data_IF_270311420028
#
_entry.id   IF_270311420028
#
_cell.length_a   1.000
_cell.length_b   1.000
_cell.length_c   1.000
_cell.angle_alpha   90.00
_cell.angle_beta   90.00
_cell.angle_gamma   90.00
#
_symmetry.space_group_name_H-M   'P 1'
#
loop_
_entity.id
_entity.type
_entity.pdbx_description
1 polymer ?
#
# COMPACT_ATOMS: atom_id res chain seq x y z
N UNK A 1 -20.20 -4.51 20.92
CA UNK A 1 -21.31 -4.66 19.78
C UNK A 1 -21.94 -6.08 19.98
N UNK A 2 -23.08 -6.59 19.71
CA UNK A 2 -23.36 -8.04 20.23
C UNK A 2 -23.49 -8.82 19.02
N UNK A 3 -23.74 -10.26 18.50
CA UNK A 3 -23.58 -10.41 16.64
C UNK A 3 -24.72 -10.19 16.30
N UNK A 4 -25.72 -9.69 17.13
CA UNK A 4 -27.11 -9.23 15.84
C UNK A 4 -26.63 -7.89 15.41
N UNK A 5 -26.30 -6.56 16.36
CA UNK A 5 -25.87 -5.79 15.72
C UNK A 5 -24.84 -5.37 14.55
N UNK A 6 -23.69 -6.40 14.97
CA UNK A 6 -23.01 -6.60 13.76
C UNK A 6 -23.45 -6.98 12.31
N UNK A 7 -24.94 -7.84 12.58
CA UNK A 7 -25.70 -8.11 11.08
C UNK A 7 -26.48 -7.05 10.72
N UNK A 8 -26.91 -6.04 11.71
CA UNK A 8 -27.83 -5.30 11.08
C UNK A 8 -26.59 -3.71 10.50
N UNK A 9 -25.59 -3.43 11.32
CA UNK A 9 -24.98 -2.81 10.37
C UNK A 9 -24.46 -3.10 9.19
N UNK A 10 -23.82 -4.47 8.99
CA UNK A 10 -23.05 -4.80 7.39
C UNK A 10 -24.17 -4.46 6.88
N UNK A 11 -25.69 -4.79 7.13
CA UNK A 11 -27.10 -3.95 5.93
C UNK A 11 -27.21 -2.81 5.92
N UNK A 12 -26.88 -2.41 7.19
CA UNK A 12 -27.05 -0.63 6.67
C UNK A 12 -25.63 -0.22 6.06
N UNK A 13 -24.97 -0.62 6.51
CA UNK A 13 -23.28 -0.22 5.34
C UNK A 13 -23.54 -0.48 3.53
N UNK A 14 -24.14 -1.50 3.31
CA UNK A 14 -24.71 -2.07 1.95
C UNK A 14 -25.61 -1.35 1.44
N UNK A 15 -26.62 -1.09 2.15
CA UNK A 15 -27.79 -0.15 2.04
C UNK A 15 -28.13 0.76 3.09
N UNK A 16 -27.42 2.43 3.27
CA UNK A 16 -28.06 3.52 3.56
C UNK A 16 -29.12 3.35 3.80
N UNK A 17 -29.95 3.58 3.13
CA UNK A 17 -31.16 4.06 3.51
C UNK A 17 -32.48 2.82 3.43
N UNK A 18 -31.99 1.69 3.79
CA UNK A 18 -32.92 0.54 4.25
C UNK A 18 -34.03 0.91 5.80
N UNK A 19 -35.29 0.59 5.06
CA UNK A 19 -35.98 0.80 6.37
C UNK A 19 -35.68 -0.42 7.63
N UNK A 20 -36.13 0.31 8.71
CA UNK A 20 -36.28 -0.53 9.96
C UNK A 20 -37.42 -1.62 9.96
N UNK A 21 -37.92 -1.85 8.84
CA UNK A 21 -38.77 -2.68 8.70
C UNK A 21 -38.26 -3.91 7.64
N UNK A 22 -36.80 -3.37 6.85
CA UNK A 22 -36.87 -4.47 5.51
C UNK A 22 -35.81 -4.93 6.63
N UNK A 23 -35.01 -4.48 7.65
CA UNK A 23 -34.02 -5.23 8.62
C UNK A 23 -34.91 -5.94 9.68
N UNK A 24 -35.93 -5.57 9.83
CA UNK A 24 -36.78 -6.57 11.09
C UNK A 24 -36.96 -7.79 10.07
N UNK A 25 -37.74 -7.73 9.01
CA UNK A 25 -37.90 -8.55 7.95
C UNK A 25 -36.45 -9.67 7.63
N UNK A 26 -35.32 -9.07 7.06
CA UNK A 26 -34.24 -9.56 7.14
C UNK A 26 -33.54 -10.23 8.28
N UNK A 27 -33.75 -10.18 9.76
CA UNK A 27 -33.32 -10.25 11.14
C UNK A 27 -34.51 -10.91 11.52
N UNK A 28 -35.45 -11.62 10.57
CA UNK A 28 -36.66 -12.40 11.71
C UNK A 28 -36.63 -12.05 13.04
N UNK A 29 -36.71 -10.21 13.15
CA UNK A 29 -37.35 -10.16 14.37
C UNK A 29 -38.13 -8.75 14.34
N UNK A 30 -38.75 -8.32 15.37
CA UNK A 30 -39.74 -7.21 15.58
C UNK A 30 -39.28 -5.67 15.38
N UNK A 31 -39.52 -5.03 14.62
CA UNK A 31 -38.94 -3.99 14.01
C UNK A 31 -38.51 -2.89 15.47
N UNK A 32 -39.27 -3.00 16.55
CA UNK A 32 -39.09 -2.53 17.78
C UNK A 32 -37.69 -3.09 18.38
N UNK A 33 -37.35 -4.32 18.22
CA UNK A 33 -36.23 -4.57 18.48
C UNK A 33 -34.88 -3.92 17.71
N UNK A 34 -35.41 -3.94 16.32
CA UNK A 34 -34.12 -3.22 15.19
C UNK A 34 -34.21 -2.12 16.02
N UNK A 35 -34.64 -1.09 16.42
CA UNK A 35 -34.64 -0.02 16.87
C UNK A 35 -33.90 0.16 18.15
N UNK A 36 -33.88 -0.77 18.92
CA UNK A 36 -33.54 -0.90 20.09
C UNK A 36 -31.72 -1.24 19.48
N UNK A 37 -31.72 -1.92 18.68
CA UNK A 37 -30.07 -2.28 18.38
C UNK A 37 -29.52 -0.85 17.30
N UNK A 38 -30.31 -0.16 16.73
CA UNK A 38 -29.85 0.57 16.19
C UNK A 38 -30.15 1.99 17.10
N UNK A 39 -30.58 1.82 18.52
CA UNK A 39 -29.79 3.08 19.16
C UNK A 39 -28.92 2.58 19.76
N UNK A 40 -28.75 1.26 20.37
CA UNK A 40 -27.17 0.96 20.43
C UNK A 40 -26.30 0.72 19.84
N UNK A 41 -26.35 0.75 18.72
CA UNK A 41 -24.91 1.05 17.59
C UNK A 41 -25.02 2.96 17.55
N UNK A 42 -26.20 3.29 17.34
CA UNK A 42 -25.74 5.58 17.56
C UNK A 42 -25.31 5.34 19.10
N UNK A 43 -25.23 4.89 20.34
CA UNK A 43 -24.80 5.50 21.29
C UNK A 43 -23.50 4.85 21.06
N UNK A 44 -23.11 3.52 20.46
CA UNK A 44 -21.78 3.48 20.83
C UNK A 44 -21.06 3.96 19.82
N UNK A 45 -21.87 4.81 18.79
CA UNK A 45 -20.87 5.81 17.55
C UNK A 45 -20.52 5.03 16.56
N UNK A 46 -21.27 4.07 15.99
CA UNK A 46 -20.65 3.05 15.05
C UNK A 46 -22.18 3.85 13.97
N UNK A 47 -23.22 4.56 14.34
CA UNK A 47 -24.51 5.06 13.43
C UNK A 47 -24.15 6.66 13.59
N UNK A 48 -23.27 7.65 13.09
CA UNK A 48 -23.75 8.97 13.53
C UNK A 48 -24.95 9.66 13.25
N UNK A 49 -26.12 9.28 12.72
CA UNK A 49 -27.55 9.99 12.70
C UNK A 49 -28.42 9.52 11.94
N UNK A 50 -29.48 10.46 11.26
CA UNK A 50 -30.75 10.22 10.62
C UNK A 50 -30.36 9.66 9.15
N UNK A 51 -30.68 8.20 8.68
CA UNK A 51 -29.77 8.12 7.49
C UNK A 51 -29.06 7.24 7.29
N UNK A 52 -28.90 6.46 8.56
CA UNK A 52 -27.55 5.73 9.13
C UNK A 52 -26.16 5.94 8.53
N UNK A 53 -25.63 7.12 8.65
CA UNK A 53 -24.36 7.27 7.88
C UNK A 53 -22.95 6.40 9.06
N UNK A 54 -22.85 5.25 8.88
CA UNK A 54 -21.95 4.38 9.07
C UNK A 54 -20.67 4.85 9.53
N UNK A 55 -20.51 5.37 10.77
CA UNK A 55 -19.00 5.85 10.74
C UNK A 55 -17.64 4.25 10.70
N UNK A 56 -17.35 4.71 9.64
CA UNK A 56 -16.21 3.30 9.82
C UNK A 56 -14.82 4.12 10.47
N UNK A 57 -14.36 2.81 11.13
CA UNK A 57 -13.44 2.97 11.82
C UNK A 57 -11.75 3.88 10.58
N UNK A 58 -11.42 4.50 10.79
CA UNK A 58 -10.48 4.84 10.44
C UNK A 58 -9.33 3.92 9.80
N UNK A 59 -9.01 3.66 8.42
CA UNK A 59 -7.95 3.11 7.45
C UNK A 59 -7.45 3.54 6.45
N UNK A 60 -5.87 2.92 6.39
CA UNK A 60 -5.60 3.72 5.53
C UNK A 60 -4.99 2.65 4.14
N UNK A 61 -4.81 3.61 2.80
CA UNK A 61 -4.83 2.35 1.73
C UNK A 61 -3.60 2.15 1.25
N UNK A 62 -3.30 1.16 0.67
CA UNK A 62 -1.64 0.83 0.40
C UNK A 62 -1.88 0.55 -1.04
N UNK A 63 -1.72 1.21 -2.26
CA UNK A 63 -1.83 0.66 -3.91
C UNK A 63 -0.69 0.31 -3.94
N UNK A 64 -0.24 -0.54 -4.61
CA UNK A 64 1.06 -1.14 -4.89
C UNK A 64 1.45 -2.80 -5.36
N UNK A 65 2.76 -3.03 -5.41
CA UNK A 65 3.08 -4.34 -5.57
C UNK A 65 3.05 -5.05 -4.19
N UNK A 66 2.90 -6.62 -4.50
CA UNK A 66 2.94 -7.79 -3.92
C UNK A 66 3.52 -8.58 -4.03
N UNK A 67 4.85 -9.33 -4.34
CA UNK A 67 5.24 -10.55 -4.76
C UNK A 67 5.92 -11.46 -3.93
N UNK A 68 6.14 -12.38 -4.45
CA UNK A 68 7.03 -13.55 -4.03
C UNK A 68 8.21 -13.70 -4.26
N UNK A 69 8.68 -13.64 -3.55
CA UNK A 69 11.04 -13.43 -3.99
C UNK A 69 11.43 -14.59 -3.53
N UNK A 70 12.00 -15.28 -4.78
CA UNK A 70 12.47 -16.69 -4.82
C UNK A 70 14.08 -16.24 -4.52
N UNK A 71 14.59 -16.58 -3.71
CA UNK A 71 16.31 -16.53 -3.63
C UNK A 71 17.25 -17.90 -3.54
N UNK A 72 17.94 -17.67 -4.51
CA UNK A 72 18.82 -18.75 -5.31
C UNK A 72 20.33 -19.00 -4.51
N UNK A 73 21.04 -19.72 -3.32
CA UNK A 73 22.15 -19.64 -3.04
C UNK A 73 23.28 -20.01 -3.49
N UNK A 74 23.95 -20.66 -4.01
CA UNK A 74 24.92 -21.72 -4.08
C UNK A 74 25.86 -22.10 -3.23
N UNK A 75 25.88 -22.84 -2.68
CA UNK A 75 27.26 -23.29 -1.82
C UNK A 75 28.43 -22.88 -1.98
N UNK A 76 28.77 -22.61 -3.25
CA UNK A 76 30.35 -22.46 -3.44
C UNK A 76 30.25 -21.44 -4.77
N UNK A 77 31.32 -21.06 -4.80
CA UNK A 77 30.98 -20.35 -6.20
C UNK A 77 30.28 -20.56 -7.39
N UNK A 78 30.05 -19.32 -7.87
CA UNK A 78 28.88 -19.40 -9.06
C UNK A 78 29.48 -20.36 -10.43
N UNK A 79 28.71 -20.99 -11.10
CA UNK A 79 29.19 -21.77 -12.36
C UNK A 79 28.25 -21.63 -13.46
N UNK A 80 28.57 -20.75 -14.28
CA UNK A 80 27.54 -20.12 -15.55
C UNK A 80 26.72 -21.18 -16.31
N UNK A 81 26.04 -21.65 -16.79
CA UNK A 81 25.60 -22.64 -17.77
C UNK A 81 25.65 -23.74 -17.05
N UNK A 82 25.75 -24.68 -15.61
CA UNK A 82 25.52 -25.14 -15.01
C UNK A 82 24.83 -25.22 -13.94
N UNK A 83 24.37 -26.20 -13.22
CA UNK A 83 23.58 -26.82 -12.49
C UNK A 83 24.37 -26.21 -11.06
N UNK A 84 24.22 -25.58 -9.90
CA UNK A 84 24.84 -24.89 -8.81
C UNK A 84 24.15 -25.69 -7.60
N UNK A 85 24.29 -27.01 -6.66
CA UNK A 85 24.53 -27.15 -5.42
C UNK A 85 24.13 -26.13 -4.70
N UNK A 86 22.83 -25.41 -4.13
CA UNK A 86 22.59 -24.36 -3.50
C UNK A 86 21.23 -24.58 -2.31
N UNK A 87 21.11 -23.37 -1.88
CA UNK A 87 19.56 -23.07 -0.84
C UNK A 87 18.36 -22.62 -1.52
N UNK A 88 17.80 -22.66 -1.60
CA UNK A 88 16.48 -22.20 -2.20
C UNK A 88 15.21 -21.51 -1.11
N UNK A 89 15.46 -19.91 -1.09
CA UNK A 89 14.53 -19.66 -0.16
C UNK A 89 13.59 -18.61 -0.95
N UNK A 90 12.03 -19.12 -0.13
CA UNK A 90 10.99 -17.78 -0.50
C UNK A 90 10.68 -16.94 0.48
N UNK A 91 10.13 -16.03 0.01
CA UNK A 91 9.73 -14.42 1.33
C UNK A 91 8.54 -14.17 0.75
N UNK A 92 7.60 -13.24 1.01
CA UNK A 92 6.89 -12.49 0.51
C UNK A 92 7.68 -10.92 0.66
N UNK A 93 7.52 -10.73 -0.58
CA UNK A 93 8.31 -9.70 -0.69
C UNK A 93 6.64 -8.70 -1.62
N UNK A 94 7.47 -7.67 -2.55
CA UNK A 94 6.79 -5.97 -2.39
C UNK A 94 6.46 -5.01 -1.75
N UNK A 95 7.35 -3.99 -1.99
CA UNK A 95 7.20 -2.34 -1.43
C UNK A 95 5.94 -1.95 -0.97
N UNK A 96 4.97 -2.46 -1.81
CA UNK A 96 3.75 -2.03 -1.04
C UNK A 96 2.92 -2.99 -0.08
N UNK A 97 3.21 -3.97 -0.26
CA UNK A 97 3.25 -5.17 0.84
C UNK A 97 3.57 -5.20 1.95
N UNK A 98 5.09 -4.35 1.68
CA UNK A 98 5.81 -4.58 3.07
C UNK A 98 5.59 -3.16 3.41
N UNK A 99 5.06 -2.51 3.56
CA UNK A 99 4.70 -1.26 3.89
C UNK A 99 3.36 -1.07 4.81
N UNK A 100 2.14 -2.35 4.20
CA UNK A 100 1.40 -2.65 4.56
C UNK A 100 1.25 -3.29 5.95
N UNK A 101 2.43 -4.33 5.39
CA UNK A 101 2.69 -5.28 6.74
C UNK A 101 3.28 -4.13 8.09
N UNK A 102 4.20 -3.32 7.88
CA UNK A 102 4.25 -2.72 8.92
C UNK A 102 3.52 -1.72 9.38
N UNK A 103 2.39 -0.81 8.50
CA UNK A 103 1.49 -0.33 8.86
C UNK A 103 0.33 -0.90 9.70
N UNK A 104 0.52 -2.56 9.45
CA UNK A 104 -0.60 -3.36 10.28
C UNK A 104 0.14 -3.69 11.41
N UNK A 105 1.16 -3.54 11.63
CA UNK A 105 2.03 -4.16 12.92
C UNK A 105 1.97 -2.64 14.06
N UNK A 106 1.94 -2.12 13.51
CA UNK A 106 1.82 -0.43 14.30
C UNK A 106 0.40 -0.59 14.66
N UNK A 107 -0.65 -1.08 14.15
CA UNK A 107 -2.26 -1.29 14.54
C UNK A 107 -2.83 -0.32 13.65
N UNK A 108 -2.21 -0.08 12.56
CA UNK A 108 -3.52 0.38 11.62
C UNK A 108 -3.98 -0.52 11.03
N UNK A 109 -5.77 -0.20 10.99
CA UNK A 109 -6.42 -0.31 9.81
C UNK A 109 -6.10 -0.79 8.65
N UNK A 110 -5.59 -1.43 7.90
CA UNK A 110 -5.20 -1.36 6.27
C UNK A 110 -5.62 -2.09 5.24
N UNK A 111 -6.03 -1.28 4.60
CA UNK A 111 -6.42 -2.30 3.08
C UNK A 111 -5.88 -1.78 2.06
N UNK A 112 -5.49 -2.68 1.29
CA UNK A 112 -4.63 -3.15 0.53
C UNK A 112 -5.39 -3.39 -1.18
N UNK A 113 -4.94 -2.58 -2.39
CA UNK A 113 -5.38 -2.74 -3.51
C UNK A 113 -4.14 -3.00 -4.00
N UNK A 114 -4.21 -3.93 -4.86
CA UNK A 114 -3.57 -4.64 -6.09
C UNK A 114 -3.76 -5.90 -7.18
N UNK A 115 -3.12 -6.58 -7.64
CA UNK A 115 -3.41 -7.65 -8.31
C UNK A 115 -2.54 -8.58 -8.19
N UNK A 116 -3.41 -10.02 -8.49
CA UNK A 116 -3.09 -11.38 -8.32
C UNK A 116 -3.43 -12.11 -9.22
N UNK A 117 -2.81 -12.88 -9.69
CA UNK A 117 -3.08 -14.40 -10.38
C UNK A 117 -4.18 -15.28 -9.54
N UNK A 118 -4.74 -16.53 -10.02
CA UNK A 118 -5.63 -17.23 -9.68
C UNK A 118 -4.46 -18.75 -9.31
N UNK A 119 -3.36 -18.47 -8.79
CA UNK A 119 -2.18 -19.36 -8.42
C UNK A 119 -1.89 -19.45 -6.53
N UNK A 120 -1.54 -20.40 -6.88
CA UNK A 120 -0.91 -20.45 -5.26
C UNK A 120 0.08 -19.86 -4.27
N UNK A 121 0.45 -18.61 -5.33
CA UNK A 121 1.52 -17.53 -4.56
C UNK A 121 0.24 -16.62 -4.06
N UNK A 122 -0.57 -16.55 -4.72
CA UNK A 122 -1.65 -15.43 -4.34
C UNK A 122 -2.25 -15.94 -3.04
N UNK A 123 -2.52 -17.56 -2.99
CA UNK A 123 -3.19 -18.39 -1.81
C UNK A 123 -2.16 -17.76 -0.18
N UNK A 124 -0.98 -18.27 -0.75
CA UNK A 124 0.18 -17.72 0.54
C UNK A 124 0.32 -16.59 0.96
N UNK A 125 -0.07 -15.31 -0.22
CA UNK A 125 0.29 -14.02 0.34
C UNK A 125 -1.07 -13.65 0.47
N UNK A 126 -2.27 -14.26 0.76
CA UNK A 126 -3.59 -13.65 0.91
C UNK A 126 -3.58 -14.35 2.39
N UNK A 127 -3.07 -15.39 2.97
CA UNK A 127 -2.87 -16.15 4.09
C UNK A 127 -2.29 -15.44 4.98
N UNK A 128 -1.33 -14.46 4.49
CA UNK A 128 0.05 -13.64 5.23
C UNK A 128 -0.87 -12.64 5.54
N UNK A 129 -1.68 -12.08 4.88
CA UNK A 129 -2.39 -10.84 4.92
C UNK A 129 -3.47 -10.74 5.84
N UNK A 130 -3.98 -12.07 5.81
CA UNK A 130 -5.38 -12.33 6.73
C UNK A 130 -4.31 -12.88 8.19
N UNK A 131 -3.41 -13.60 8.77
CA UNK A 131 -2.35 -13.40 9.78
C UNK A 131 -2.57 -12.14 10.20
N UNK A 132 -2.10 -10.92 9.53
CA UNK A 132 -1.81 -9.61 9.88
C UNK A 132 -3.06 -8.51 9.68
N UNK A 133 -4.42 -8.95 9.44
CA UNK A 133 -5.53 -8.11 9.59
C UNK A 133 -5.49 -7.33 8.24
N UNK A 134 -4.71 -7.65 7.27
CA UNK A 134 -4.72 -6.44 6.37
C UNK A 134 -5.65 -6.95 4.99
N UNK A 135 -6.90 -5.96 4.92
CA UNK A 135 -7.94 -6.04 3.72
C UNK A 135 -7.48 -6.15 2.78
N UNK A 136 -7.63 -7.56 1.87
CA UNK A 136 -7.37 -7.62 0.40
C UNK A 136 -8.60 -7.80 -0.53
N UNK A 137 -9.75 -7.56 0.23
CA UNK A 137 -11.04 -7.92 -0.05
C UNK A 137 -11.00 -7.57 -1.75
N UNK A 138 -10.79 -6.14 -1.49
CA UNK A 138 -10.87 -5.52 -3.05
C UNK A 138 -9.84 -5.84 -3.98
N UNK A 139 -8.65 -6.01 -3.50
CA UNK A 139 -7.39 -6.23 -4.92
C UNK A 139 -8.58 -7.43 -6.21
N UNK A 140 -7.47 -7.19 -7.23
CA UNK A 140 -7.97 -8.02 -8.22
C UNK A 140 -7.47 -9.64 -8.59
N UNK A 141 -8.20 -10.65 -8.69
CA UNK A 141 -7.96 -11.35 -9.25
C UNK A 141 -7.83 -11.70 -10.40
N UNK A 142 -6.79 -11.73 -11.44
CA UNK A 142 -6.68 -11.96 -13.09
C UNK A 142 -7.08 -13.71 -13.39
N UNK A 143 -8.24 -14.19 -13.59
CA UNK A 143 -7.85 -15.45 -14.28
C UNK A 143 -6.83 -15.87 -15.31
N UNK A 144 -5.91 -16.93 -15.07
CA UNK A 144 -4.65 -17.33 -15.57
C UNK A 144 -3.89 -16.78 -15.35
N UNK A 145 -3.95 -15.58 -15.22
CA UNK A 145 -2.66 -14.51 -14.64
C UNK A 145 -1.34 -15.56 -13.34
N UNK A 146 -0.31 -15.20 -13.46
CA UNK A 146 0.64 -14.98 -12.77
C UNK A 146 0.65 -14.28 -12.01
N UNK A 147 0.90 -14.61 -10.36
CA UNK A 147 1.18 -13.30 -9.18
C UNK A 147 2.55 -13.33 -9.00
N UNK A 148 2.91 -12.13 -9.03
CA UNK A 148 4.05 -11.31 -9.37
C UNK A 148 5.24 -11.77 -8.88
N UNK A 149 6.72 -12.17 -9.01
CA UNK A 149 7.56 -13.14 -8.83
C UNK A 149 8.72 -12.41 -9.04
N UNK A 150 9.63 -11.97 -8.00
CA UNK A 150 10.86 -11.98 -8.26
C UNK A 150 11.69 -13.03 -7.84
N UNK A 151 12.48 -13.34 -8.67
CA UNK A 151 13.71 -14.78 -9.14
C UNK A 151 14.75 -14.30 -8.66
N UNK A 152 16.25 -14.38 -8.35
CA UNK A 152 17.59 -13.99 -7.58
C UNK A 152 18.27 -14.98 -7.56
N UNK A 153 19.45 -14.85 -8.13
CA UNK A 153 20.44 -15.48 -7.67
C UNK A 153 21.17 -14.60 -6.89
N UNK A 154 22.06 -14.98 -5.76
CA UNK A 154 23.73 -14.59 -5.66
C UNK A 154 24.70 -15.70 -6.04
N UNK A 155 25.67 -14.65 -5.56
CA UNK A 155 27.01 -15.56 -5.99
C UNK A 155 26.99 -16.12 -4.56
N UNK A 156 28.06 -16.91 -4.25
CA UNK A 156 29.32 -17.18 -3.40
C UNK A 156 29.68 -16.14 -2.30
N UNK A 157 29.45 -14.66 -2.03
CA UNK A 157 29.36 -13.93 -1.43
C UNK A 157 28.49 -13.26 -0.90
N UNK A 158 27.40 -13.13 -1.87
CA UNK A 158 25.80 -13.06 -1.43
C UNK A 158 25.54 -11.97 -2.17
N UNK A 159 26.20 -11.13 -3.26
CA UNK A 159 26.17 -10.65 -3.95
C UNK A 159 24.90 -10.87 -5.24
N UNK A 160 24.45 -10.15 -5.56
CA UNK A 160 23.34 -10.81 -7.23
C UNK A 160 23.94 -10.85 -7.87
N UNK A 161 23.72 -12.12 -8.87
CA UNK A 161 24.39 -12.38 -10.21
C UNK A 161 23.58 -12.59 -11.15
N UNK A 162 22.31 -12.58 -11.14
CA UNK A 162 21.29 -12.36 -11.93
C UNK A 162 19.69 -12.02 -11.09
N UNK A 163 19.27 -11.70 -11.63
CA UNK A 163 17.56 -11.17 -11.24
C UNK A 163 16.86 -11.69 -12.19
N UNK A 164 15.78 -12.00 -12.03
CA UNK A 164 14.36 -11.93 -13.35
C UNK A 164 13.02 -11.68 -11.86
N UNK A 165 12.35 -10.55 -13.07
CA UNK A 165 11.29 -10.07 -12.61
C UNK A 165 9.81 -10.11 -13.54
N UNK A 166 8.74 -10.98 -12.72
CA UNK A 166 7.86 -11.08 -13.21
C UNK A 166 6.59 -9.94 -12.30
N UNK A 167 6.38 -9.10 -13.32
CA UNK A 167 5.71 -7.52 -12.44
C UNK A 167 4.74 -7.50 -13.48
N UNK A 168 4.21 -8.46 -14.38
CA UNK A 168 2.88 -7.78 -15.76
C UNK A 168 1.71 -8.00 -14.92
N UNK A 169 2.01 -8.35 -14.23
CA UNK A 169 0.09 -8.43 -13.14
C UNK A 169 -0.61 -7.06 -12.83
N UNK A 170 0.59 -6.38 -12.32
CA UNK A 170 0.14 -5.01 -12.23
C UNK A 170 -0.24 -4.00 -13.33
N UNK A 171 0.06 -4.28 -14.34
CA UNK A 171 -0.45 -3.68 -15.50
C UNK A 171 -2.08 -4.05 -15.67
N UNK A 172 -2.79 -4.58 -14.83
CA UNK A 172 -4.26 -4.93 -14.65
C UNK A 172 -4.69 -3.66 -13.28
N UNK A 173 -3.80 -3.12 -12.47
CA UNK A 173 -3.96 -2.24 -11.82
C UNK A 173 -4.50 -0.79 -12.39
N UNK A 174 -4.99 -0.90 -13.45
CA UNK A 174 -5.86 0.66 -14.19
C UNK A 174 -6.67 1.66 -13.66
N UNK A 175 -6.67 2.59 -14.48
CA UNK A 175 -7.41 4.05 -13.72
C UNK A 175 -8.80 3.53 -13.71
N UNK A 176 -9.16 2.52 -14.66
CA UNK A 176 -11.28 1.69 -14.32
C UNK A 176 -10.86 0.87 -13.21
N UNK A 177 -9.86 0.74 -12.95
CA UNK A 177 -10.00 -0.42 -11.65
C UNK A 177 -10.25 0.24 -10.41
N UNK A 178 -9.36 1.08 -10.37
CA UNK A 178 -9.66 2.36 -9.32
C UNK A 178 -10.74 2.84 -9.02
N UNK A 179 -10.93 3.51 -10.22
CA UNK A 179 -12.03 4.26 -10.50
C UNK A 179 -13.20 3.65 -9.71
N UNK A 180 -13.93 1.99 -10.05
CA UNK A 180 -14.70 1.10 -9.35
C UNK A 180 -14.50 0.78 -8.00
N UNK A 181 -13.50 1.18 -7.34
CA UNK A 181 -12.99 1.60 -6.00
C UNK A 181 -12.89 2.88 -5.32
N UNK A 182 -12.98 4.16 -5.86
CA UNK A 182 -13.37 5.64 -5.61
C UNK A 182 -13.69 5.20 -4.00
N UNK A 183 -15.01 4.90 -3.64
CA UNK A 183 -15.51 5.19 -2.39
C UNK A 183 -14.75 4.69 -1.55
N UNK A 184 -13.97 3.52 -1.85
CA UNK A 184 -12.63 2.91 -0.79
C UNK A 184 -11.70 4.12 -0.77
N UNK A 185 -11.16 4.37 -1.43
CA UNK A 185 -10.01 5.60 -1.59
C UNK A 185 -10.50 6.81 -1.26
N UNK A 186 -11.44 7.11 -1.48
CA UNK A 186 -11.78 8.73 -1.07
C UNK A 186 -12.33 9.06 0.65
N UNK A 187 -12.63 7.63 1.47
CA UNK A 187 -13.10 7.15 2.17
C UNK A 187 -11.83 6.92 3.09
N UNK A 188 -11.00 6.90 2.85
CA UNK A 188 -9.29 6.68 4.10
C UNK A 188 -8.96 7.77 4.46
N UNK A 189 -8.23 7.76 5.56
CA UNK A 189 -7.30 8.83 6.01
C UNK A 189 -5.98 9.16 5.27
N UNK A 190 -5.11 8.21 4.56
CA UNK A 190 -4.66 8.55 3.74
C UNK A 190 -4.19 7.62 2.41
N UNK A 191 -3.20 7.55 1.44
CA UNK A 191 -3.31 6.64 0.47
C UNK A 191 -1.30 6.35 0.28
N UNK A 192 -0.79 5.53 0.50
CA UNK A 192 0.14 5.17 0.11
C UNK A 192 0.44 4.40 -0.77
N UNK A 193 1.47 4.71 -2.22
CA UNK A 193 1.39 4.27 -3.86
C UNK A 193 3.03 3.71 -3.88
N UNK A 194 2.90 2.93 -4.23
CA UNK A 194 4.68 2.29 -5.24
C UNK A 194 3.94 2.57 -6.23
N UNK A 195 5.64 2.38 -7.09
CA UNK A 195 5.51 2.61 -8.63
C UNK A 195 5.80 1.28 -9.22
N UNK A 196 5.12 0.42 -8.22
CA UNK A 196 4.86 -0.79 -9.24
C UNK A 196 4.21 -1.04 -10.32
N UNK A 197 2.56 -0.04 -9.97
CA UNK A 197 1.59 0.64 -10.49
C UNK A 197 1.88 0.86 -11.84
N UNK A 198 0.89 0.92 -12.96
CA UNK A 198 1.04 1.72 -14.25
C UNK A 198 1.04 3.15 -13.97
N UNK A 199 1.78 4.14 -14.33
CA UNK A 199 2.39 5.35 -14.19
C UNK A 199 0.38 6.36 -14.57
N UNK A 200 -0.33 5.86 -15.71
CA UNK A 200 -1.11 6.21 -15.59
C UNK A 200 -2.12 6.18 -14.58
N UNK A 201 -2.17 5.03 -13.60
CA UNK A 201 -3.18 4.66 -12.61
C UNK A 201 -2.52 5.70 -11.17
N UNK A 202 -1.03 6.06 -11.09
CA UNK A 202 -0.38 6.79 -10.00
C UNK A 202 -1.47 8.61 -10.63
N UNK A 203 -1.37 8.57 -11.61
CA UNK A 203 -1.58 9.96 -12.45
C UNK A 203 -3.02 9.98 -11.83
N UNK A 204 -4.08 8.78 -11.95
CA UNK A 204 -5.32 8.68 -11.79
C UNK A 204 -5.50 9.27 -10.51
N UNK A 205 -4.76 8.76 -9.63
CA UNK A 205 -4.93 8.77 -8.02
C UNK A 205 -4.84 9.91 -7.69
N UNK A 206 -3.58 10.52 -8.10
CA UNK A 206 -3.18 12.15 -7.52
C UNK A 206 -3.69 12.97 -8.62
N UNK A 207 -5.01 12.98 -9.50
CA UNK A 207 -5.61 13.35 -9.95
C UNK A 207 -7.31 13.47 -9.57
N UNK A 208 -7.48 12.55 -9.30
CA UNK A 208 -9.03 12.26 -8.44
C UNK A 208 -9.26 11.58 -6.99
N UNK A 209 -8.10 11.63 -5.95
CA UNK A 209 -7.95 11.49 -4.85
C UNK A 209 -7.83 12.87 -4.44
N UNK A 210 -8.47 13.17 -3.30
CA UNK A 210 -7.87 14.51 -2.32
C UNK A 210 -7.56 14.36 -0.81
N UNK A 211 -6.57 13.14 -0.52
CA UNK A 211 -6.13 12.51 0.57
C UNK A 211 -4.79 13.03 0.37
N UNK A 212 -4.09 12.46 1.70
CA UNK A 212 -2.38 13.02 1.65
C UNK A 212 -2.11 11.61 1.06
N UNK A 213 -1.26 11.81 0.07
CA UNK A 213 -0.55 10.80 -0.75
C UNK A 213 1.00 10.50 -0.33
N UNK A 214 1.05 8.99 0.35
CA UNK A 214 3.25 9.17 0.58
C UNK A 214 3.23 8.24 -0.62
N UNK A 215 4.02 8.45 -1.50
CA UNK A 215 4.65 7.75 -2.30
C UNK A 215 6.31 7.24 -2.08
N UNK A 216 6.37 5.94 -2.74
CA UNK A 216 8.14 5.37 -2.16
C UNK A 216 7.88 4.71 -3.95
N UNK A 217 9.06 5.47 -4.38
CA UNK A 217 9.89 5.02 -6.07
C UNK A 217 10.08 3.64 -6.13
N UNK A 218 10.20 2.70 -5.47
CA UNK A 218 10.47 1.13 -5.52
C UNK A 218 11.94 1.25 -6.37
N UNK A 219 12.65 1.98 -7.26
CA UNK A 219 13.81 1.72 -8.16
C UNK A 219 13.93 3.18 -8.83
N UNK A 220 15.27 3.27 -9.26
CA UNK A 220 15.64 4.68 -9.98
C UNK A 220 14.52 4.15 -11.74
N UNK A 221 14.58 3.08 -11.89
CA UNK A 221 14.02 2.81 -13.56
C UNK A 221 12.69 3.31 -13.50
N UNK A 222 11.93 2.57 -11.78
CA UNK A 222 10.11 2.74 -11.67
C UNK A 222 9.70 4.70 -11.13
N UNK A 223 10.75 5.22 -10.79
CA UNK A 223 10.61 6.60 -9.98
C UNK A 223 10.31 7.50 -10.76
N UNK A 224 10.71 7.36 -12.07
CA UNK A 224 10.34 8.81 -13.62
C UNK A 224 8.43 8.88 -13.43
N UNK A 225 8.23 7.72 -13.21
CA UNK A 225 6.55 7.73 -12.82
C UNK A 225 5.84 8.34 -11.81
N UNK A 226 6.54 9.05 -11.23
CA UNK A 226 5.96 10.19 -10.24
C UNK A 226 6.43 11.26 -10.52
N UNK A 227 7.69 11.66 -11.13
CA UNK A 227 8.01 13.03 -11.84
C UNK A 227 6.48 14.03 -12.19
N UNK A 228 5.56 13.55 -13.30
CA UNK A 228 4.12 14.16 -13.04
C UNK A 228 3.53 15.02 -12.14
N UNK A 229 3.69 14.21 -10.77
CA UNK A 229 2.62 13.74 -10.13
C UNK A 229 3.70 14.78 -8.53
N UNK A 230 4.34 14.85 -8.68
CA UNK A 230 5.54 15.02 -7.41
C UNK A 230 4.86 16.02 -6.53
N UNK A 231 4.34 17.36 -7.34
CA UNK A 231 3.50 18.44 -6.58
C UNK A 231 2.07 17.66 -5.94
N UNK A 232 1.75 16.88 -6.39
CA UNK A 232 0.48 16.52 -5.97
C UNK A 232 0.87 15.04 -4.35
N UNK A 233 2.21 15.15 -4.37
CA UNK A 233 2.35 14.06 -3.15
C UNK A 233 2.53 14.67 -1.99
N UNK A 234 1.89 13.92 -0.93
CA UNK A 234 2.30 15.05 0.24
C UNK A 234 3.66 14.47 0.93
N UNK A 235 3.70 13.27 0.79
CA UNK A 235 5.11 12.47 1.23
C UNK A 235 5.62 11.88 0.10
N UNK A 236 7.22 12.17 -0.26
CA UNK A 236 7.79 10.86 -1.01
C UNK A 236 9.12 10.48 -0.35
N UNK A 237 9.25 9.40 -0.54
CA UNK A 237 10.21 8.52 0.00
C UNK A 237 11.62 7.56 -0.57
N UNK A 238 12.05 8.77 -1.29
CA UNK A 238 12.99 8.30 -2.06
C UNK A 238 14.65 7.70 -1.23
N UNK A 239 15.57 6.58 -2.32
CA UNK A 239 16.54 6.54 -1.62
C UNK A 239 17.47 7.76 -2.24
N UNK A 240 18.57 7.57 -2.00
CA UNK A 240 20.06 8.58 -2.64
C UNK A 240 19.46 8.48 -4.04
N UNK A 241 19.92 7.22 -4.73
CA UNK A 241 20.00 7.56 -6.41
C UNK A 241 18.40 8.17 -6.91
N UNK A 242 17.28 7.36 -6.17
CA UNK A 242 16.24 7.82 -6.82
C UNK A 242 16.00 9.31 -6.17
N UNK A 243 16.23 10.24 -5.52
CA UNK A 243 16.49 11.28 -5.12
C UNK A 243 16.75 12.27 -5.98
N UNK A 244 18.30 11.68 -6.15
CA UNK A 244 19.56 12.66 -7.05
C UNK A 244 18.32 12.68 -8.49
N UNK A 245 18.26 10.64 -9.05
CA UNK A 245 17.15 11.44 -10.38
C UNK A 245 15.85 12.26 -10.20
N UNK A 246 15.02 12.39 -9.34
CA UNK A 246 14.20 12.98 -9.25
C UNK A 246 14.31 14.55 -9.25
N UNK A 247 15.14 15.29 -8.45
CA UNK A 247 15.46 15.98 -8.02
C UNK A 247 15.99 16.86 -9.03
N UNK A 248 17.27 16.18 -10.02
CA UNK A 248 18.47 16.41 -10.87
C UNK A 248 19.33 17.09 -10.28
N UNK A 249 19.74 16.80 -8.26
CA UNK A 249 20.89 17.23 -7.92
C UNK A 249 22.05 15.55 -7.79
N UNK A 250 22.97 15.71 -7.94
CA UNK A 250 23.81 14.61 -7.39
C UNK A 250 24.09 14.64 -5.58
N UNK A 251 24.00 14.17 -5.16
CA UNK A 251 24.13 13.79 -3.94
C UNK A 251 25.47 13.37 -3.17
N UNK A 252 26.57 13.98 -2.70
CA UNK A 252 27.86 14.06 -2.44
C UNK A 252 28.23 14.02 -1.18
N UNK A 253 27.35 14.95 -0.32
CA UNK A 253 27.45 15.58 1.26
C UNK A 253 25.98 15.77 1.38
N UNK A 254 26.10 16.43 2.83
CA UNK A 254 25.17 17.25 3.33
C UNK A 254 24.06 18.20 2.71
N UNK A 255 25.47 19.24 2.45
CA UNK A 255 24.54 19.73 1.50
C UNK A 255 23.98 19.75 0.59
N UNK A 256 24.32 18.86 -0.27
CA UNK A 256 23.99 18.65 -1.46
C UNK A 256 22.91 17.70 -1.34
N UNK A 257 22.84 17.02 -0.32
CA UNK A 257 21.32 16.03 -0.18
C UNK A 257 20.17 16.92 0.21
N UNK A 258 20.32 18.23 0.95
CA UNK A 258 19.73 19.57 1.61
C UNK A 258 19.12 20.36 0.07
N UNK A 259 20.24 20.01 -0.88
CA UNK A 259 19.77 21.00 -2.44
C UNK A 259 18.85 19.97 -3.41
N UNK A 260 18.83 18.74 -3.13
CA UNK A 260 18.04 17.30 -3.53
C UNK A 260 16.97 17.80 -2.85
N UNK A 261 16.65 18.02 -1.18
CA UNK A 261 15.21 17.83 -0.77
C UNK A 261 14.79 19.27 -0.94
N UNK A 262 15.03 20.38 -1.40
CA UNK A 262 14.78 21.64 -1.32
C UNK A 262 14.23 21.79 -2.83
N UNK A 263 14.81 20.61 -3.88
CA UNK A 263 14.62 21.17 -5.15
C UNK A 263 13.34 20.08 -5.22
N UNK A 264 12.96 19.48 -4.91
CA UNK A 264 12.04 18.30 -4.72
C UNK A 264 10.67 19.10 -3.91
N UNK A 265 11.01 19.48 -2.54
CA UNK A 265 9.92 20.53 -2.30
C UNK A 265 9.48 21.73 -3.01
N UNK A 266 10.12 22.39 -3.52
CA UNK A 266 9.79 23.04 -4.47
C UNK A 266 9.06 22.74 -5.71
N UNK A 267 8.90 21.66 -5.59
CA UNK A 267 7.70 20.98 -7.29
C UNK A 267 6.59 20.88 -6.26
N UNK A 268 6.07 21.26 -4.99
CA UNK A 268 4.97 20.72 -4.61
C UNK A 268 4.01 22.18 -4.49
N UNK A 269 3.38 22.26 -5.48
CA UNK A 269 2.30 23.35 -5.50
C UNK A 269 1.48 23.49 -3.89
N UNK A 270 1.63 23.56 -3.29
CA UNK A 270 0.79 24.05 -2.06
C UNK A 270 0.64 23.11 -0.74
N UNK A 271 1.69 21.73 -1.02
CA UNK A 271 1.55 20.48 0.22
C UNK A 271 2.62 20.34 0.71
N UNK A 272 2.41 19.90 2.04
CA UNK A 272 4.07 19.45 2.97
C UNK A 272 3.88 18.44 1.69
N UNK A 273 5.68 18.00 1.35
CA UNK A 273 6.14 17.13 0.73
C UNK A 273 7.45 16.46 1.92
N UNK A 274 7.67 15.58 2.57
CA UNK A 274 8.70 15.09 2.89
C UNK A 274 9.71 13.95 2.45
N UNK A 275 10.74 14.58 1.85
CA UNK A 275 11.76 13.09 1.40
C UNK A 275 12.58 12.58 2.48
N UNK A 276 12.66 10.89 2.64
CA UNK A 276 13.59 10.39 3.18
C UNK A 276 14.50 9.54 2.52
N UNK A 277 15.81 9.87 3.09
CA UNK A 277 16.54 9.13 2.38
C UNK A 277 17.53 7.91 3.18
N UNK A 278 18.34 7.33 2.58
CA UNK A 278 18.65 5.79 3.20
C UNK A 278 19.61 6.28 4.49
N UNK A 279 20.06 7.42 4.50
CA UNK A 279 21.00 8.06 5.47
C UNK A 279 21.10 8.49 6.96
N UNK A 280 19.08 8.33 7.25
CA UNK A 280 18.31 8.65 8.04
C UNK A 280 17.56 10.03 7.96
N UNK A 281 16.37 10.50 8.35
CA UNK A 281 15.55 11.37 8.48
C UNK A 281 16.16 12.40 8.87
N UNK A 282 16.23 13.63 7.54
CA UNK A 282 16.62 14.98 8.05
C UNK A 282 15.53 15.80 7.86
N UNK A 283 14.74 16.40 8.66
CA UNK A 283 13.36 16.86 8.73
C UNK A 283 13.90 18.43 7.48
N UNK A 284 12.73 18.85 7.38
CA UNK A 284 12.87 20.48 6.59
C UNK A 284 12.72 21.48 7.91
N UNK A 285 14.47 22.16 8.21
CA UNK A 285 14.06 22.97 9.62
C UNK A 285 13.00 24.28 8.83
N UNK A 286 11.51 23.58 8.98
CA UNK A 286 10.62 24.68 9.18
C UNK A 286 9.26 23.63 9.95
N UNK A 287 8.78 24.41 11.13
CA UNK A 287 7.77 24.02 12.02
C UNK A 287 7.03 22.51 11.91
N UNK A 288 7.86 21.81 13.11
CA UNK A 288 6.87 20.98 13.88
C UNK A 288 7.28 19.10 13.11
N UNK A 289 8.73 18.81 13.05
CA UNK A 289 9.37 17.42 12.65
C UNK A 289 9.88 16.68 13.38
N UNK A 290 9.28 15.34 13.61
CA UNK A 290 9.93 14.40 13.96
C UNK A 290 11.23 13.90 13.14
N UNK A 291 12.62 13.74 14.37
CA UNK A 291 13.63 13.18 13.85
C UNK A 291 13.65 11.84 13.97
N UNK A 292 13.32 10.55 13.22
CA UNK A 292 13.92 9.23 13.45
C UNK A 292 15.18 9.04 13.10
N UNK A 293 15.64 8.30 13.72
CA UNK A 293 17.33 7.49 13.97
C UNK A 293 17.43 6.40 13.05
N UNK A 294 18.25 6.48 12.36
CA UNK A 294 18.66 5.64 11.39
C UNK A 294 18.53 4.46 12.18
N UNK A 295 17.85 2.88 11.15
CA UNK A 295 17.81 2.05 11.43
C UNK A 295 19.01 1.53 11.27
N UNK A 296 20.13 0.90 11.35
CA UNK A 296 21.20 0.27 10.53
C UNK A 296 20.62 -0.91 10.18
N UNK A 297 21.37 -0.78 9.07
CA UNK A 297 21.29 -1.88 7.74
C UNK A 297 21.58 -3.41 7.92
N UNK A 298 20.81 -4.32 8.65
CA UNK A 298 20.59 -5.31 8.50
C UNK A 298 19.81 -6.62 7.63
N UNK A 299 19.92 -6.97 7.04
CA UNK A 299 19.41 -7.56 6.18
C UNK A 299 20.37 -9.38 5.92
#
# INVERSE_FOLDING_TARGET
MTQRERQILKWIEENPLISQQELADKAGIARSSVAVHISNLMKQGHIAGKGYIVRTAPYVVVVGGVNLDIGGRPHGELVAADSNPGQVRMSLGGVGRNIAHNMALMGLDVRMLTAFGDDMNAQRIAASCGELGIDISQCLTVPGGATSTYLFITDGHGDMALAVSDMEIYEHVTPAFLAGRARLLQNAQLLVVDTNIPAQSIAWLAENIRLPIFADPVSTAKAEKLRPVLGKLHTLKPNRLEAELLSGVSITDAASLNAAADALLATACGGYSSVWGATGCSPPTTAGGYTCPAVPERW
#
